data_IF_084375947500
#
_entry.id   IF_084375947500
#
_cell.length_a   1.000
_cell.length_b   1.000
_cell.length_c   1.000
_cell.angle_alpha   90.00
_cell.angle_beta   90.00
_cell.angle_gamma   90.00
#
_symmetry.space_group_name_H-M   'P 1'
#
loop_
_entity.id
_entity.type
_entity.pdbx_description
1 polymer ?
#
# COMPACT_ATOMS: atom_id res chain seq x y z
N UNK A 1 -34.09 4.71 11.80
CA UNK A 1 -33.40 4.67 13.29
C UNK A 1 -32.33 3.66 12.81
N UNK A 2 -30.56 4.60 13.32
CA UNK A 2 -29.55 4.01 12.81
C UNK A 2 -29.60 3.62 14.67
N UNK A 3 -28.66 2.73 15.31
CA UNK A 3 -28.42 2.25 16.47
C UNK A 3 -27.83 3.56 16.90
N UNK A 4 -27.91 4.18 17.97
CA UNK A 4 -27.19 5.39 18.60
C UNK A 4 -26.25 4.95 19.47
N UNK A 5 -25.34 4.08 19.07
CA UNK A 5 -24.21 3.97 20.42
C UNK A 5 -22.67 4.99 20.46
N UNK A 6 -23.02 5.60 21.75
CA UNK A 6 -21.91 6.50 21.94
C UNK A 6 -20.50 5.39 21.44
N UNK A 7 -20.01 4.90 20.34
CA UNK A 7 -18.81 3.87 20.44
C UNK A 7 -17.32 4.32 20.78
N UNK A 8 -17.11 4.25 21.92
CA UNK A 8 -15.93 3.66 22.25
C UNK A 8 -14.96 3.29 20.95
N UNK A 9 -13.74 3.56 20.92
CA UNK A 9 -12.76 3.04 20.11
C UNK A 9 -11.86 1.58 20.87
N UNK A 10 -12.42 0.50 20.29
CA UNK A 10 -11.89 -0.52 20.85
C UNK A 10 -11.02 -1.16 20.06
N UNK A 11 -9.65 -1.45 20.63
CA UNK A 11 -8.63 -2.44 20.10
C UNK A 11 -9.52 -4.03 19.17
N UNK A 12 -9.12 -3.90 18.34
CA UNK A 12 -9.72 -5.16 17.79
C UNK A 12 -8.52 -6.25 17.31
N UNK A 13 -8.61 -7.59 17.79
CA UNK A 13 -7.61 -8.44 17.37
C UNK A 13 -8.11 -9.04 15.84
N UNK A 14 -7.14 -9.67 15.23
CA UNK A 14 -7.47 -10.17 14.00
C UNK A 14 -6.45 -11.75 14.16
N UNK A 15 -6.79 -12.95 13.92
CA UNK A 15 -6.18 -13.78 14.09
C UNK A 15 -6.84 -14.57 12.11
N UNK A 16 -6.01 -14.84 11.55
CA UNK A 16 -6.54 -15.46 10.29
C UNK A 16 -5.21 -16.31 9.55
N UNK A 17 -5.68 -17.59 8.88
CA UNK A 17 -4.92 -18.02 8.28
C UNK A 17 -3.60 -17.83 6.73
N UNK A 18 -2.94 -18.06 6.78
CA UNK A 18 -1.95 -17.30 5.83
C UNK A 18 -2.74 -17.98 4.42
N UNK A 19 -3.60 -18.28 4.00
CA UNK A 19 -4.72 -18.56 2.42
C UNK A 19 -5.94 -17.68 2.68
N UNK A 20 -6.23 -17.18 4.17
CA UNK A 20 -7.26 -15.91 4.32
C UNK A 20 -7.26 -14.87 3.20
N UNK A 21 -6.08 -14.58 2.92
CA UNK A 21 -6.13 -13.31 2.09
C UNK A 21 -4.96 -12.93 1.27
N UNK A 22 -4.73 -12.40 0.35
CA UNK A 22 -3.78 -12.39 -0.64
C UNK A 22 -3.42 -10.34 -1.15
N UNK A 23 -2.24 -10.50 -0.56
CA UNK A 23 -1.53 -9.15 -1.34
C UNK A 23 -0.49 -9.59 -2.16
N UNK A 24 -1.29 -8.58 -3.33
CA UNK A 24 -0.42 -8.52 -5.01
C UNK A 24 -0.29 -6.70 -4.65
N UNK A 25 1.12 -7.13 -5.73
CA UNK A 25 2.37 -5.99 -5.51
C UNK A 25 2.67 -5.89 -7.29
N UNK A 26 2.45 -4.62 -7.63
CA UNK A 26 2.61 -4.72 -9.47
C UNK A 26 4.11 -3.47 -9.02
N UNK A 27 5.61 -3.83 -9.98
CA UNK A 27 5.65 -2.88 -10.12
C UNK A 27 5.13 -1.63 -10.82
N UNK A 28 5.58 -0.49 -10.44
CA UNK A 28 5.15 0.96 -11.56
C UNK A 28 6.35 1.11 -12.70
N UNK A 29 5.62 1.49 -13.78
CA UNK A 29 5.97 2.17 -14.82
C UNK A 29 7.45 2.74 -14.77
N UNK A 30 8.57 3.08 -15.32
CA UNK A 30 9.85 3.81 -15.45
C UNK A 30 9.71 4.89 -16.61
N UNK A 31 8.59 4.99 -17.30
CA UNK A 31 8.55 5.71 -18.33
C UNK A 31 8.63 6.82 -18.42
N UNK A 32 8.34 7.49 -17.23
CA UNK A 32 8.19 8.96 -16.69
C UNK A 32 9.75 9.56 -16.58
N UNK A 33 10.49 8.43 -16.60
CA UNK A 33 12.44 8.78 -16.14
C UNK A 33 12.93 9.78 -17.40
N UNK A 34 12.42 9.50 -18.76
CA UNK A 34 12.56 10.40 -20.00
C UNK A 34 12.08 11.25 -20.04
N UNK A 35 11.31 12.31 -19.31
CA UNK A 35 10.52 13.11 -19.40
C UNK A 35 10.62 14.48 -17.95
N UNK A 36 11.94 14.55 -17.77
CA UNK A 36 12.76 15.12 -17.11
C UNK A 36 12.47 14.90 -15.53
N UNK A 37 11.71 13.40 -15.01
CA UNK A 37 12.07 12.93 -13.30
C UNK A 37 12.99 11.82 -13.55
N UNK A 38 14.13 11.89 -12.50
CA UNK A 38 14.78 10.54 -12.21
C UNK A 38 13.45 9.43 -11.69
N UNK A 39 13.71 8.13 -11.90
CA UNK A 39 12.82 7.15 -11.79
C UNK A 39 13.59 5.65 -11.59
N UNK A 40 13.58 5.34 -10.16
CA UNK A 40 14.05 4.18 -9.75
C UNK A 40 13.07 3.27 -8.99
N UNK A 41 12.83 2.23 -9.53
CA UNK A 41 12.08 0.89 -8.62
C UNK A 41 12.62 -0.27 -8.68
N UNK A 42 12.50 -0.56 -7.53
CA UNK A 42 13.51 -1.46 -5.99
C UNK A 42 11.87 -2.49 -5.39
N UNK A 43 12.45 -3.99 -5.92
CA UNK A 43 11.79 -4.97 -5.28
C UNK A 43 12.64 -5.99 -4.35
N UNK A 44 12.01 -6.48 -3.22
CA UNK A 44 12.54 -7.27 -2.62
C UNK A 44 12.68 -8.67 -3.16
N UNK A 45 13.75 -8.98 -3.09
CA UNK A 45 13.97 -10.64 -3.59
C UNK A 45 13.15 -11.43 -2.67
N UNK A 46 12.82 -11.64 -1.60
CA UNK A 46 12.11 -11.86 -0.72
C UNK A 46 10.66 -12.05 -0.40
N UNK A 47 10.07 -10.57 -0.49
CA UNK A 47 9.16 -11.09 -0.03
C UNK A 47 8.27 -10.07 -1.24
N UNK A 48 8.79 -9.48 -2.46
CA UNK A 48 8.70 -8.89 -3.89
C UNK A 48 7.75 -7.78 -3.48
N UNK A 49 7.93 -7.20 -2.07
CA UNK A 49 7.89 -5.60 -2.08
C UNK A 49 8.61 -4.78 -2.74
N UNK A 50 7.41 -4.02 -3.73
CA UNK A 50 7.82 -3.22 -4.59
C UNK A 50 7.87 -1.52 -3.90
N UNK A 51 8.75 -0.83 -4.28
CA UNK A 51 8.40 0.39 -4.45
C UNK A 51 8.96 1.32 -5.12
N UNK A 52 8.77 1.94 -6.14
CA UNK A 52 8.91 3.16 -6.72
C UNK A 52 9.38 4.43 -6.67
N UNK A 53 10.36 4.95 -6.70
CA UNK A 53 11.11 6.39 -6.16
C UNK A 53 10.81 7.51 -7.68
N UNK A 54 9.93 8.56 -7.42
CA UNK A 54 10.46 9.95 -8.93
C UNK A 54 10.93 10.96 -7.96
N UNK A 55 12.18 11.67 -8.37
CA UNK A 55 12.62 12.73 -8.36
C UNK A 55 12.67 13.56 -9.64
N UNK A 56 12.30 14.90 -9.25
CA UNK A 56 12.07 16.13 -10.31
C UNK A 56 12.56 16.73 -9.47
N UNK A 57 12.55 18.21 -10.17
CA UNK A 57 12.97 19.58 -10.41
C UNK A 57 11.83 20.01 -10.58
N UNK A 58 11.33 21.09 -9.72
CA UNK A 58 10.35 22.14 -9.87
C UNK A 58 10.91 23.50 -10.14
N UNK A 59 10.74 24.12 -11.77
CA UNK A 59 11.04 25.14 -12.13
C UNK A 59 10.48 26.24 -11.18
N UNK A 60 9.50 26.43 -11.07
CA UNK A 60 8.57 27.95 -10.63
C UNK A 60 9.02 27.62 -8.95
N UNK A 61 9.36 27.07 -8.48
CA UNK A 61 10.04 27.75 -7.10
C UNK A 61 11.08 26.88 -7.02
N UNK A 62 12.49 26.45 -7.77
CA UNK A 62 13.37 26.25 -7.78
C UNK A 62 13.52 25.10 -6.52
N UNK A 63 12.52 24.03 -6.31
CA UNK A 63 12.81 23.23 -5.56
C UNK A 63 12.63 21.68 -6.15
N UNK A 64 13.35 20.67 -5.22
CA UNK A 64 13.74 19.06 -5.69
C UNK A 64 12.36 18.32 -5.13
N UNK A 65 11.51 17.73 -5.89
CA UNK A 65 10.53 17.08 -5.12
C UNK A 65 11.09 15.57 -5.45
N UNK A 66 10.37 15.02 -4.30
CA UNK A 66 10.35 13.40 -4.56
C UNK A 66 9.19 12.87 -3.82
N UNK A 67 8.97 11.68 -4.81
CA UNK A 67 7.58 10.95 -4.57
C UNK A 67 7.72 9.36 -4.68
N UNK A 68 7.86 8.85 -3.47
CA UNK A 68 7.66 7.24 -3.23
C UNK A 68 6.65 6.44 -3.37
N UNK A 69 6.54 6.00 -4.69
CA UNK A 69 4.93 5.33 -4.93
C UNK A 69 5.27 3.36 -4.93
N UNK A 70 3.76 2.97 -4.59
CA UNK A 70 3.81 1.89 -4.51
C UNK A 70 2.17 1.31 -5.17
N UNK A 71 2.45 0.34 -6.05
CA UNK A 71 0.98 -0.48 -6.73
C UNK A 71 0.67 -1.88 -6.09
N UNK A 72 -0.35 -1.92 -5.29
CA UNK A 72 -0.88 -2.93 -4.43
C UNK A 72 -2.42 -3.16 -4.39
N UNK A 73 -2.90 -4.35 -3.69
CA UNK A 73 -3.90 -4.97 -4.21
C UNK A 73 -3.94 -5.88 -2.71
N UNK A 74 -5.20 -5.92 -2.34
CA UNK A 74 -5.25 -7.14 -0.68
C UNK A 74 -6.90 -7.72 -1.55
N UNK A 75 -6.70 -9.14 -1.03
CA UNK A 75 -7.98 -9.44 -1.94
C UNK A 75 -8.37 -10.69 -0.45
N UNK A 76 -9.83 -10.76 0.18
CA UNK A 76 -10.25 -11.72 0.72
C UNK A 76 -10.30 -13.07 -0.09
N UNK A 77 -9.71 -14.36 0.28
CA UNK A 77 -9.40 -15.50 -0.48
C UNK A 77 -10.57 -16.33 0.18
N UNK A 78 -10.64 -16.63 1.03
CA UNK A 78 -11.90 -17.26 2.24
C UNK A 78 -11.73 -16.60 3.11
N UNK A 79 -13.03 -15.93 3.57
CA UNK A 79 -13.64 -14.80 5.00
C UNK A 79 -13.99 -16.31 6.06
N UNK A 80 -13.56 -17.52 5.84
CA UNK A 80 -14.16 -18.79 6.98
C UNK A 80 -13.09 -18.52 7.39
N UNK A 81 -11.63 -18.23 6.90
CA UNK A 81 -10.35 -18.46 7.52
C UNK A 81 -9.98 -17.53 8.14
N UNK A 82 -10.52 -16.60 8.02
CA UNK A 82 -10.49 -15.68 9.45
C UNK A 82 -11.00 -14.99 10.63
N UNK A 83 -10.98 -15.02 11.70
CA UNK A 83 -11.98 -14.31 12.33
C UNK A 83 -10.98 -13.24 13.36
N UNK A 84 -11.76 -12.11 13.94
CA UNK A 84 -11.74 -10.68 14.50
C UNK A 84 -12.47 -10.84 16.10
N UNK A 85 -11.50 -11.25 16.40
CA UNK A 85 -12.41 -11.14 18.36
C UNK A 85 -12.61 -9.33 18.55
N UNK A 86 -13.55 -9.05 19.22
CA UNK A 86 -13.72 -8.08 19.58
C UNK A 86 -13.95 -8.27 21.39
N UNK A 87 -13.27 -7.18 22.18
CA UNK A 87 -13.17 -6.98 23.14
C UNK A 87 -14.48 -5.83 23.93
#
# INVERSE_FOLDING_TARGET
MLPSGSGTTKNQCLAFHRHAFALAMAPLSDMGGRLGAQIATVADPVTNLSIRSRLWYEGDTSTVKVALDALWGVQVLNPNLAVRAVQ
#
